data_IF_558351137430
#
_entry.id   IF_558351137430
#
_cell.length_a   1.000
_cell.length_b   1.000
_cell.length_c   1.000
_cell.angle_alpha   90.00
_cell.angle_beta   90.00
_cell.angle_gamma   90.00
#
_symmetry.space_group_name_H-M   'P 1'
#
loop_
_entity.id
_entity.type
_entity.pdbx_description
1 polymer ?
#
# COMPACT_ATOMS: atom_id res chain seq x y z
N UNK A 1 11.73 5.26 -2.39
CA UNK A 1 10.88 4.40 -2.74
C UNK A 1 10.71 4.02 -1.60
N UNK A 2 9.64 4.16 -0.72
CA UNK A 2 9.10 3.90 0.16
C UNK A 2 8.31 2.47 -0.01
N UNK A 3 7.98 1.29 0.89
CA UNK A 3 7.56 0.17 1.27
C UNK A 3 6.37 0.18 2.41
N UNK A 4 4.91 -0.10 2.25
CA UNK A 4 4.16 -0.33 3.66
C UNK A 4 3.52 -1.75 3.64
N UNK A 5 4.49 -2.22 4.50
CA UNK A 5 3.64 -3.65 4.63
C UNK A 5 2.23 -3.71 5.14
N UNK A 6 1.00 -4.39 4.25
CA UNK A 6 0.11 -4.94 5.21
C UNK A 6 0.53 -5.74 6.32
N UNK A 7 -0.36 -5.62 7.51
CA UNK A 7 0.18 -6.70 7.85
C UNK A 7 -1.26 -7.45 8.64
N UNK A 8 -0.59 -9.05 8.34
CA UNK A 8 -1.21 -10.54 8.59
C UNK A 8 -1.57 -10.88 6.77
N UNK A 9 -1.21 -10.10 5.76
CA UNK A 9 -1.14 -10.62 4.46
C UNK A 9 0.06 -10.41 3.53
N UNK A 10 0.38 -11.17 2.34
CA UNK A 10 1.51 -11.10 1.33
C UNK A 10 1.62 -9.56 0.82
N UNK A 11 0.16 -8.62 1.05
CA UNK A 11 0.19 -7.65 0.21
C UNK A 11 1.33 -6.45 0.78
N UNK A 12 1.59 -5.25 0.23
CA UNK A 12 1.92 -4.17 0.80
C UNK A 12 1.79 -2.98 -0.31
N UNK A 13 2.33 -1.88 -0.34
CA UNK A 13 2.26 -0.54 -1.31
C UNK A 13 3.64 -0.03 -1.13
N UNK A 14 3.94 0.48 -2.38
CA UNK A 14 5.11 1.09 -2.93
C UNK A 14 4.28 2.64 -3.04
N UNK A 15 5.30 3.11 -3.01
CA UNK A 15 5.14 4.79 -2.74
C UNK A 15 6.38 5.58 -3.65
N UNK A 16 5.71 5.57 -5.02
CA UNK A 16 6.68 6.16 -6.03
C UNK A 16 6.89 7.80 -6.18
N UNK A 17 7.97 8.87 -6.14
CA UNK A 17 7.95 9.45 -6.45
C UNK A 17 7.80 9.85 -8.38
N UNK A 18 7.07 10.11 -8.84
CA UNK A 18 7.40 9.66 -10.77
C UNK A 18 7.36 11.44 -11.42
N UNK A 19 8.07 11.79 -12.24
CA UNK A 19 8.40 13.49 -12.22
C UNK A 19 9.07 13.37 -13.72
N UNK A 20 8.78 14.35 -14.27
CA UNK A 20 9.03 14.34 -15.93
C UNK A 20 10.53 14.59 -16.15
N UNK A 21 11.32 14.03 -15.42
CA UNK A 21 12.88 13.62 -15.34
C UNK A 21 13.61 12.64 -16.11
N UNK A 22 14.75 12.92 -16.67
CA UNK A 22 15.22 11.91 -17.28
C UNK A 22 14.21 11.13 -18.38
N UNK A 23 14.16 9.96 -18.15
CA UNK A 23 13.58 8.77 -18.54
C UNK A 23 12.21 9.01 -18.45
N UNK A 24 11.53 9.44 -17.52
CA UNK A 24 9.90 9.48 -16.89
C UNK A 24 9.50 10.59 -17.88
N UNK A 25 10.07 11.70 -18.76
CA UNK A 25 9.51 12.55 -19.95
C UNK A 25 8.88 12.00 -21.11
N UNK A 26 9.32 10.67 -21.20
CA UNK A 26 9.00 9.85 -22.33
C UNK A 26 7.41 9.51 -22.59
N UNK A 27 6.78 9.24 -20.67
CA UNK A 27 5.63 8.83 -20.17
C UNK A 27 4.59 10.29 -20.10
N UNK A 28 5.25 11.28 -20.19
CA UNK A 28 4.91 12.49 -19.21
C UNK A 28 4.83 13.00 -20.54
N UNK A 29 3.81 13.31 -21.42
CA UNK A 29 3.52 14.33 -22.69
C UNK A 29 2.03 14.99 -22.29
N UNK A 30 2.15 16.12 -21.87
CA UNK A 30 0.90 17.11 -21.52
C UNK A 30 -0.02 17.23 -22.47
N UNK A 31 0.17 17.21 -24.19
CA UNK A 31 -0.52 17.15 -24.85
C UNK A 31 -0.67 16.01 -25.57
N UNK A 32 -0.82 15.01 -24.54
CA UNK A 32 -1.58 14.05 -25.70
C UNK A 32 -2.58 13.76 -25.26
N UNK A 33 -3.27 13.15 -26.61
CA UNK A 33 -4.70 13.27 -27.16
C UNK A 33 -4.92 12.30 -28.16
N UNK A 34 -5.61 11.17 -26.88
CA UNK A 34 -6.21 9.88 -28.10
C UNK A 34 -7.49 10.72 -28.27
N UNK A 35 -7.97 10.59 -29.63
CA UNK A 35 -9.21 11.11 -30.44
C UNK A 35 -9.60 12.53 -29.63
N UNK A 36 -10.46 12.78 -29.15
CA UNK A 36 -11.41 14.13 -28.17
C UNK A 36 -10.95 13.66 -26.94
N UNK A 37 -10.21 12.67 -26.64
CA UNK A 37 -9.55 13.02 -24.88
C UNK A 37 -8.54 12.96 -24.65
N UNK A 38 -8.23 13.76 -23.60
CA UNK A 38 -6.96 13.89 -23.47
C UNK A 38 -6.52 12.76 -22.61
N UNK A 39 -4.76 12.41 -23.13
CA UNK A 39 -4.18 11.18 -22.53
C UNK A 39 -3.14 11.83 -21.50
N UNK A 40 -3.25 13.08 -21.32
CA UNK A 40 -1.87 13.10 -20.57
C UNK A 40 -1.51 12.74 -19.34
N UNK A 41 -0.75 12.63 -18.70
CA UNK A 41 -0.47 12.01 -17.52
C UNK A 41 0.22 13.28 -16.82
N UNK A 42 0.29 13.81 -15.23
CA UNK A 42 0.66 14.18 -14.74
C UNK A 42 2.32 14.09 -13.25
N UNK A 43 2.94 14.68 -13.27
CA UNK A 43 3.71 14.08 -12.19
C UNK A 43 3.02 14.15 -10.68
N UNK A 44 3.61 13.33 -9.82
CA UNK A 44 3.21 13.34 -8.59
C UNK A 44 3.23 11.84 -7.88
N UNK A 45 2.82 11.50 -6.92
CA UNK A 45 2.78 10.58 -6.22
C UNK A 45 2.01 9.19 -6.55
N UNK A 46 2.77 7.88 -6.87
CA UNK A 46 2.25 6.87 -7.30
C UNK A 46 1.79 6.22 -5.79
N UNK A 47 1.13 5.53 -6.22
CA UNK A 47 0.45 4.37 -4.60
C UNK A 47 0.22 3.19 -5.54
N UNK A 48 1.13 2.15 -5.80
CA UNK A 48 0.85 0.72 -5.93
C UNK A 48 0.57 0.10 -4.81
N UNK A 49 -0.41 -1.10 -4.92
CA UNK A 49 -0.74 -1.85 -4.32
C UNK A 49 -0.30 -3.42 -5.33
N UNK A 50 0.68 -3.94 -4.25
CA UNK A 50 0.96 -4.95 -4.74
C UNK A 50 0.81 -6.43 -3.72
N UNK A 51 0.16 -7.56 -4.60
CA UNK A 51 -0.44 -8.64 -4.16
C UNK A 51 0.97 -9.76 -4.03
N UNK A 52 1.94 -9.69 -3.20
CA UNK A 52 2.89 -10.98 -3.63
C UNK A 52 2.61 -12.36 -3.65
N UNK A 53 1.48 -12.74 -3.44
CA UNK A 53 0.95 -14.50 -3.65
C UNK A 53 0.57 -14.32 -4.95
N UNK A 54 -0.07 -13.69 -5.70
CA UNK A 54 -0.39 -13.24 -7.55
C UNK A 54 0.62 -12.95 -7.95
N UNK A 55 1.76 -12.31 -7.66
CA UNK A 55 2.96 -12.08 -8.65
C UNK A 55 3.86 -13.21 -8.43
N UNK A 56 3.53 -13.92 -7.24
CA UNK A 56 4.89 -15.30 -7.46
C UNK A 56 3.78 -16.33 -7.80
N UNK A 57 2.99 -17.14 -7.67
CA UNK A 57 1.49 -17.79 -8.68
C UNK A 57 1.66 -17.51 -9.96
N UNK A 58 1.86 -16.57 -10.13
CA UNK A 58 1.30 -15.78 -11.75
C UNK A 58 3.04 -15.01 -12.65
N UNK A 59 3.91 -15.37 -11.79
CA UNK A 59 4.80 -14.49 -12.66
C UNK A 59 6.10 -15.18 -13.66
N UNK A 60 7.04 -14.68 -13.80
CA UNK A 60 7.77 -14.98 -15.25
C UNK A 60 7.41 -16.52 -15.27
N UNK A 61 7.53 -17.69 -14.81
CA UNK A 61 8.02 -18.73 -14.71
C UNK A 61 6.45 -19.57 -14.78
N UNK A 62 5.13 -18.78 -14.59
CA UNK A 62 4.00 -19.49 -14.60
C UNK A 62 3.04 -19.21 -15.37
N UNK A 63 3.34 -18.00 -15.69
CA UNK A 63 1.97 -17.22 -17.03
C UNK A 63 1.81 -15.69 -17.14
N UNK A 64 1.00 -15.25 -17.53
CA UNK A 64 0.74 -13.86 -17.88
C UNK A 64 -0.50 -13.50 -17.05
N UNK A 65 -0.69 -13.74 -16.12
CA UNK A 65 -2.27 -13.94 -15.19
C UNK A 65 -2.03 -12.88 -14.19
N UNK A 66 -0.80 -12.34 -13.58
CA UNK A 66 -0.18 -11.20 -12.39
C UNK A 66 -0.92 -10.59 -12.20
N UNK A 67 -1.88 -9.53 -13.57
CA UNK A 67 -2.60 -8.45 -13.43
C UNK A 67 -4.49 -8.68 -13.95
N UNK A 68 -4.44 -10.12 -13.79
CA UNK A 68 -5.88 -10.49 -14.70
C UNK A 68 -7.00 -11.14 -13.49
N UNK A 69 -7.82 -10.28 -13.39
CA UNK A 69 -9.40 -10.78 -12.87
C UNK A 69 -9.32 -9.68 -11.48
N UNK A 70 -10.19 -10.21 -10.31
CA UNK A 70 -10.79 -8.91 -9.54
C UNK A 70 -9.12 -8.37 -8.29
N UNK A 71 -8.35 -9.54 -8.42
CA UNK A 71 -6.95 -9.31 -7.78
C UNK A 71 -6.01 -9.26 -8.55
N UNK A 72 -5.41 -7.71 -8.75
CA UNK A 72 -4.29 -7.66 -8.93
C UNK A 72 -2.75 -7.44 -8.36
N UNK A 73 -1.86 -8.72 -8.67
CA UNK A 73 -0.30 -8.83 -8.01
C UNK A 73 0.48 -7.46 -8.33
N UNK A 74 0.37 -6.39 -9.16
CA UNK A 74 0.80 -5.02 -9.16
C UNK A 74 -0.72 -4.20 -9.81
N UNK A 75 -0.95 -3.31 -9.09
CA UNK A 75 -2.26 -2.62 -9.28
C UNK A 75 -1.86 -0.52 -8.76
N UNK A 76 -1.74 -0.12 -9.55
CA UNK A 76 -1.93 0.89 -9.70
C UNK A 76 -3.21 1.83 -9.04
N UNK A 77 -3.38 2.68 -7.38
CA UNK A 77 -4.54 3.10 -6.76
C UNK A 77 -4.20 4.55 -7.25
N UNK A 78 -5.72 4.55 -7.86
CA UNK A 78 -5.72 5.99 -8.77
C UNK A 78 -5.84 7.26 -7.77
N UNK A 79 -5.77 8.33 -7.99
CA UNK A 79 -6.02 9.40 -6.91
C UNK A 79 -7.56 9.77 -7.19
N UNK A 80 -8.25 9.58 -8.70
CA UNK A 80 -9.43 9.97 -8.88
C UNK A 80 -10.49 8.98 -8.54
N UNK A 81 -9.84 7.92 -8.08
CA UNK A 81 -10.70 6.58 -7.42
C UNK A 81 -11.68 6.18 -9.19
N UNK A 82 -11.37 6.26 -9.93
CA UNK A 82 -12.46 5.58 -11.38
C UNK A 82 -11.86 4.39 -11.46
N UNK A 83 -10.72 3.91 -10.99
CA UNK A 83 -10.15 2.46 -11.15
C UNK A 83 -10.24 2.02 -12.63
N UNK A 84 -10.13 3.08 -13.83
CA UNK A 84 -10.24 3.13 -14.77
C UNK A 84 -9.02 1.93 -15.51
N UNK A 85 -8.00 1.52 -15.03
CA UNK A 85 -6.88 0.76 -16.05
C UNK A 85 -7.03 -0.56 -14.96
N UNK A 86 -7.66 -1.21 -14.63
CA UNK A 86 -8.33 -2.23 -13.95
C UNK A 86 -9.47 -2.72 -14.70
N UNK A 87 -10.49 -1.97 -15.55
CA UNK A 87 -11.98 -2.25 -16.03
C UNK A 87 -11.43 -2.74 -16.88
N UNK A 88 -11.90 -4.01 -17.39
CA UNK A 88 -12.12 -4.72 -18.12
C UNK A 88 -12.43 -4.23 -19.74
N UNK A 89 -11.76 -4.27 -20.21
CA UNK A 89 -12.21 -3.45 -22.00
C UNK A 89 -11.63 -2.35 -21.70
N UNK A 90 -11.07 -1.65 -20.75
CA UNK A 90 -10.74 0.07 -20.53
C UNK A 90 -9.33 0.06 -21.65
N UNK A 91 -9.64 1.39 -22.06
CA UNK A 91 -9.40 1.96 -23.19
C UNK A 91 -7.76 3.09 -22.60
N UNK A 92 -8.07 3.23 -21.25
CA UNK A 92 -7.10 4.29 -20.75
C UNK A 92 -6.17 3.21 -20.21
N UNK A 93 -4.96 4.21 -20.54
CA UNK A 93 -3.56 3.71 -20.28
C UNK A 93 -2.69 4.90 -19.60
N UNK A 94 -3.34 5.43 -18.45
CA UNK A 94 -2.79 6.29 -17.61
C UNK A 94 -3.48 7.69 -17.90
N UNK A 95 -3.85 8.66 -16.82
CA UNK A 95 -4.52 10.11 -17.23
C UNK A 95 -3.48 10.59 -15.98
N UNK A 96 -4.23 12.07 -16.00
CA UNK A 96 -3.82 12.91 -14.86
C UNK A 96 -4.28 12.50 -13.57
N UNK A 97 -5.67 12.13 -13.45
CA UNK A 97 -6.20 11.98 -12.36
C UNK A 97 -5.96 11.19 -11.66
N UNK A 98 -4.45 9.80 -11.95
CA UNK A 98 -4.00 8.61 -11.39
C UNK A 98 -3.00 9.32 -10.29
N UNK A 99 -2.05 10.19 -10.52
CA UNK A 99 -1.03 10.63 -9.54
C UNK A 99 -1.79 10.95 -8.63
N UNK A 100 -0.96 11.23 -7.20
CA UNK A 100 -1.82 12.02 -5.94
C UNK A 100 -0.50 13.74 -5.94
N UNK A 101 -1.67 14.46 -5.86
CA UNK A 101 -2.89 14.56 -5.45
C UNK A 101 -3.63 14.41 -7.16
N UNK A 102 -2.71 14.68 -8.40
CA UNK A 102 -3.11 14.64 -8.93
C UNK A 102 -4.14 16.00 -9.80
N UNK A 103 -5.08 15.49 -11.23
CA UNK A 103 -5.46 16.50 -11.51
C UNK A 103 -7.38 16.94 -11.07
N UNK A 104 -7.36 15.92 -9.69
CA UNK A 104 -8.72 15.82 -8.98
C UNK A 104 -8.33 16.60 -7.41
N UNK A 105 -7.05 16.94 -7.33
CA UNK A 105 -6.25 17.56 -5.87
C UNK A 105 -6.97 16.69 -4.61
N UNK A 106 -6.73 15.36 -5.24
CA UNK A 106 -6.99 14.15 -3.52
C UNK A 106 -5.93 14.07 -3.15
N UNK A 107 -5.72 15.12 -1.70
CA UNK A 107 -4.61 14.95 -1.03
C UNK A 107 -4.44 13.95 0.20
N UNK A 108 -5.52 13.17 0.43
CA UNK A 108 -5.61 12.40 1.56
C UNK A 108 -5.92 10.39 0.54
N UNK A 109 -5.67 9.68 1.43
CA UNK A 109 -5.66 8.81 0.73
C UNK A 109 -5.30 7.62 2.53
N UNK A 110 -6.54 7.02 2.81
CA UNK A 110 -7.09 6.21 4.15
C UNK A 110 -7.82 5.40 4.05
N UNK A 111 -8.81 4.36 5.16
CA UNK A 111 -9.03 3.53 5.35
C UNK A 111 -10.95 4.10 4.66
N UNK A 112 -10.75 5.10 5.15
CA UNK A 112 -12.59 6.07 4.72
C UNK A 112 -12.47 7.34 3.67
N UNK A 113 -11.60 7.00 2.84
CA UNK A 113 -11.53 7.48 1.61
C UNK A 113 -11.72 6.87 0.69
N UNK A 114 -11.71 7.49 -0.61
CA UNK A 114 -11.60 7.75 -2.05
C UNK A 114 -10.86 7.44 -3.05
N UNK A 115 -9.78 6.70 -3.40
CA UNK A 115 -10.26 5.74 -3.49
C UNK A 115 -9.37 4.92 -1.75
N UNK A 116 -9.54 3.94 -1.16
CA UNK A 116 -9.92 3.72 0.15
C UNK A 116 -8.27 2.63 0.50
N UNK A 117 -7.63 2.59 1.40
CA UNK A 117 -6.56 1.93 1.95
C UNK A 117 -7.06 0.65 2.05
N UNK A 118 -6.98 0.11 1.65
CA UNK A 118 -7.67 -1.62 2.17
C UNK A 118 -6.65 -2.92 1.04
N UNK A 119 -6.70 -3.73 2.00
CA UNK A 119 -6.03 -5.31 1.75
C UNK A 119 -7.48 -5.77 0.02
N UNK A 120 -6.78 -7.03 -0.06
CA UNK A 120 -7.29 -7.59 -1.47
C UNK A 120 -9.09 -8.11 -0.72
N UNK A 121 -8.80 -8.32 0.51
CA UNK A 121 -10.25 -8.89 1.21
C UNK A 121 -11.41 -7.38 2.04
N UNK A 122 -10.75 -6.54 1.52
CA UNK A 122 -11.09 -5.15 2.16
C UNK A 122 -11.42 -4.78 3.47
N UNK A 123 -10.40 -5.36 4.25
CA UNK A 123 -9.51 -4.59 5.46
C UNK A 123 -8.79 -3.78 5.67
N UNK A 124 -8.65 -2.46 6.26
CA UNK A 124 -7.84 -1.86 6.11
C UNK A 124 -6.00 -2.20 5.93
N UNK A 125 -5.41 -1.71 5.30
CA UNK A 125 -4.25 -1.37 5.23
C UNK A 125 -3.09 -0.63 6.13
N UNK A 126 -3.88 0.06 7.05
CA UNK A 126 -3.19 0.30 8.46
C UNK A 126 -2.48 1.19 8.45
N UNK A 127 -2.48 2.26 7.16
CA UNK A 127 -1.63 3.36 7.01
C UNK A 127 -3.34 4.74 6.70
N UNK A 128 -2.49 5.75 6.88
CA UNK A 128 -2.94 7.07 6.01
C UNK A 128 -2.12 8.07 5.48
N UNK A 129 -1.99 8.02 4.15
CA UNK A 129 -1.22 9.34 3.68
C UNK A 129 -1.60 10.32 3.61
N UNK A 130 -1.73 11.96 4.14
CA UNK A 130 -2.67 12.59 4.45
C UNK A 130 -1.48 14.15 3.48
N UNK A 131 -1.92 15.32 3.35
CA UNK A 131 -1.38 16.41 2.87
C UNK A 131 0.20 15.93 2.02
N UNK A 132 -0.69 14.86 1.15
CA UNK A 132 -0.22 14.77 -0.40
C UNK A 132 0.55 15.99 -1.32
N UNK A 133 1.54 16.32 -0.86
CA UNK A 133 1.36 17.72 -2.17
C UNK A 133 3.20 17.19 -2.75
N UNK A 134 3.43 18.72 -3.96
CA UNK A 134 4.50 18.75 -4.50
C UNK A 134 4.90 19.90 -4.10
N UNK A 135 6.10 20.03 -3.31
CA UNK A 135 6.84 20.53 -2.90
C UNK A 135 7.65 21.68 -4.18
N UNK A 136 7.81 21.39 -5.11
CA UNK A 136 8.11 21.96 -6.38
C UNK A 136 8.06 21.03 -7.33
N UNK A 137 7.30 21.78 -8.49
CA UNK A 137 7.40 21.28 -10.01
C UNK A 137 9.13 20.34 -10.42
N UNK A 138 8.60 19.42 -10.53
CA UNK A 138 9.87 18.75 -10.98
C UNK A 138 10.60 17.82 -9.53
N UNK A 139 10.25 17.95 -8.58
CA UNK A 139 10.68 18.10 -7.27
C UNK A 139 10.31 16.65 -6.43
N UNK A 140 10.51 17.05 -4.92
CA UNK A 140 10.13 16.09 -4.51
C UNK A 140 8.57 16.04 -3.99
N UNK A 141 7.67 14.77 -3.67
CA UNK A 141 6.73 14.76 -3.02
C UNK A 141 6.52 14.85 -1.54
N UNK A 142 5.51 15.58 -1.02
CA UNK A 142 5.62 15.54 0.49
C UNK A 142 4.54 14.59 1.32
N UNK A 143 4.05 14.00 2.26
CA UNK A 143 2.85 13.85 2.62
C UNK A 143 3.34 13.50 4.51
N UNK A 144 2.27 13.41 5.10
CA UNK A 144 2.49 12.95 6.58
C UNK A 144 1.71 11.22 6.33
N UNK A 145 2.62 10.37 6.85
CA UNK A 145 1.99 8.89 7.06
C UNK A 145 1.84 9.17 8.77
N UNK A 146 0.58 8.30 9.03
CA UNK A 146 -0.15 7.77 10.35
C UNK A 146 0.03 6.22 9.62
N UNK A 147 0.56 5.57 10.64
CA UNK A 147 0.49 4.30 10.99
C UNK A 147 -0.39 4.09 11.83
N UNK A 148 -1.73 3.03 11.59
CA UNK A 148 -3.07 2.33 11.92
C UNK A 148 -2.86 0.98 12.40
N UNK A 149 -2.36 0.38 13.19
CA UNK A 149 -2.24 -1.11 13.21
C UNK A 149 -3.03 -1.99 12.66
N UNK A 150 -2.92 -2.43 11.57
CA UNK A 150 -4.29 -3.00 10.59
C UNK A 150 -4.18 -4.31 11.82
N UNK A 151 -5.44 -4.94 12.26
CA UNK A 151 -6.15 -5.39 12.82
C UNK A 151 -5.25 -5.39 14.43
N UNK A 152 -4.64 -4.75 14.43
CA UNK A 152 -3.34 -4.58 15.33
C UNK A 152 -4.04 -3.77 17.22
N UNK A 153 -4.16 -5.02 17.77
CA UNK A 153 -4.43 -4.84 18.91
C UNK A 153 -3.28 -4.65 19.41
N UNK A 154 -3.26 -3.00 20.11
CA UNK A 154 -2.37 -2.15 20.92
C UNK A 154 -1.65 -3.37 21.84
N UNK A 155 -0.76 -4.11 21.75
CA UNK A 155 -0.07 -4.93 22.53
C UNK A 155 0.13 -4.75 23.23
N UNK A 156 0.86 -4.12 24.32
CA UNK A 156 1.94 -4.34 25.60
C UNK A 156 2.82 -5.36 26.06
N UNK A 157 3.97 -4.91 25.69
CA UNK A 157 4.86 -5.81 26.31
C UNK A 157 4.46 -7.05 27.38
N UNK A 158 4.29 -6.45 28.49
CA UNK A 158 3.61 -6.98 29.58
C UNK A 158 2.86 -7.97 29.54
N UNK A 159 1.59 -7.58 28.40
CA UNK A 159 0.87 -8.49 28.09
C UNK A 159 0.85 -9.38 27.17
N UNK A 160 1.83 -9.40 26.22
CA UNK A 160 2.45 -10.37 24.97
C UNK A 160 3.20 -11.74 25.93
N UNK A 161 4.38 -11.22 26.86
CA UNK A 161 4.52 -11.75 27.47
C UNK A 161 4.00 -12.62 28.68
N UNK A 162 3.02 -11.80 29.24
CA UNK A 162 2.07 -12.80 29.69
C UNK A 162 1.49 -14.05 29.08
N UNK A 163 1.37 -13.76 28.18
CA UNK A 163 0.51 -14.50 27.04
C UNK A 163 1.26 -15.81 26.49
N UNK A 164 2.71 -15.18 26.39
CA UNK A 164 3.69 -16.33 25.93
C UNK A 164 4.10 -17.42 26.94
N UNK A 165 3.83 -16.77 28.24
CA UNK A 165 4.15 -17.32 29.40
C UNK A 165 2.89 -18.15 30.17
N UNK A 166 2.02 -18.54 29.50
CA UNK A 166 0.43 -18.59 29.70
C UNK A 166 -0.12 -17.82 30.88
N UNK A 167 0.40 -16.82 31.24
CA UNK A 167 -0.27 -15.62 32.13
C UNK A 167 -1.24 -14.75 32.56
N UNK A 168 -1.63 -14.26 31.28
CA UNK A 168 -2.23 -13.65 30.90
C UNK A 168 -3.05 -14.16 29.14
N UNK A 169 -4.47 -13.77 28.69
CA UNK A 169 -4.98 -14.53 27.71
C UNK A 169 -5.25 -13.17 26.49
N UNK A 170 -5.09 -13.59 25.30
CA UNK A 170 -5.01 -12.37 24.56
C UNK A 170 -6.59 -12.70 23.77
N UNK A 171 -7.02 -11.87 22.89
CA UNK A 171 -7.84 -11.65 22.32
C UNK A 171 -7.11 -12.65 20.80
N UNK A 172 -8.73 -13.49 20.02
CA UNK A 172 -8.37 -14.04 19.27
C UNK A 172 -7.94 -13.24 17.92
N UNK A 173 -8.02 -11.85 17.66
CA UNK A 173 -7.87 -11.08 16.53
C UNK A 173 -5.91 -10.08 17.62
N UNK A 174 -5.79 -10.57 19.13
CA UNK A 174 -4.16 -10.01 19.09
C UNK A 174 -3.56 -11.55 18.63
N UNK A 175 -3.53 -12.97 18.90
CA UNK A 175 -3.49 -13.93 18.58
C UNK A 175 -2.74 -13.73 16.93
N UNK A 176 -3.98 -13.66 16.23
CA UNK A 176 -4.15 -13.41 14.68
C UNK A 176 -2.76 -12.73 13.88
N UNK A 177 -2.74 -11.13 14.96
CA UNK A 177 -2.08 -10.12 14.55
C UNK A 177 -0.65 -10.67 14.69
N UNK A 178 0.02 -11.20 16.21
CA UNK A 178 1.30 -12.05 15.96
C UNK A 178 1.37 -12.61 15.28
N UNK A 179 0.98 -13.66 15.20
CA UNK A 179 0.96 -14.79 14.09
C UNK A 179 1.28 -14.30 12.65
N UNK A 180 0.40 -12.97 12.35
CA UNK A 180 1.22 -12.42 10.98
C UNK A 180 2.05 -11.54 10.81
N UNK A 181 2.53 -11.09 11.84
CA UNK A 181 3.64 -10.43 12.39
C UNK A 181 4.83 -11.08 11.89
N UNK A 182 4.69 -12.30 12.74
CA UNK A 182 5.82 -13.59 13.51
C UNK A 182 5.82 -14.32 12.13
N UNK A 183 5.87 -15.76 12.13
CA UNK A 183 6.47 -17.16 11.98
C UNK A 183 4.77 -17.67 10.72
N UNK A 184 3.43 -16.95 11.37
CA UNK A 184 2.36 -17.36 10.40
C UNK A 184 2.06 -19.05 10.59
N UNK A 185 2.44 -19.53 11.73
CA UNK A 185 2.30 -20.75 11.87
C UNK A 185 0.41 -21.11 12.61
N UNK A 186 -0.06 -20.35 12.94
CA UNK A 186 -1.01 -20.48 13.32
C UNK A 186 -1.35 -20.54 14.99
N UNK A 187 -0.38 -19.96 16.08
CA UNK A 187 -0.17 -20.14 17.54
C UNK A 187 1.01 -19.64 17.80
N UNK A 188 0.96 -18.31 18.80
CA UNK A 188 1.90 -17.80 19.62
C UNK A 188 3.11 -18.54 20.14
N UNK A 189 3.74 -18.36 19.68
CA UNK A 189 5.44 -18.67 19.57
C UNK A 189 6.12 -17.48 20.21
N UNK A 190 7.77 -18.20 20.26
CA UNK A 190 8.99 -17.10 20.53
C UNK A 190 9.01 -16.53 18.77
N UNK A 191 8.62 -17.06 17.40
CA UNK A 191 8.91 -16.53 16.18
C UNK A 191 7.82 -15.41 16.61
N UNK A 192 6.64 -15.22 16.52
CA UNK A 192 5.92 -13.93 16.68
C UNK A 192 6.41 -12.75 17.91
N UNK A 193 6.63 -13.59 19.23
CA UNK A 193 7.56 -12.74 20.24
C UNK A 193 8.32 -11.91 19.83
N UNK A 194 9.77 -12.61 18.82
CA UNK A 194 10.48 -12.35 18.49
C UNK A 194 10.46 -10.63 17.36
N UNK A 195 9.74 -11.19 16.26
CA UNK A 195 9.01 -10.11 15.12
C UNK A 195 8.21 -8.85 16.00
N UNK A 196 7.42 -9.42 17.20
CA UNK A 196 6.55 -8.65 17.77
C UNK A 196 7.43 -7.48 18.70
N UNK A 197 8.70 -7.57 19.08
CA UNK A 197 9.53 -6.77 20.22
C UNK A 197 10.46 -6.25 18.84
N UNK A 198 10.85 -6.67 17.45
CA UNK A 198 11.69 -6.07 16.79
C UNK A 198 11.19 -5.24 16.16
N UNK A 199 9.52 -5.21 15.82
CA UNK A 199 8.54 -3.95 15.50
C UNK A 199 8.73 -2.95 16.18
N UNK A 200 8.40 -2.99 17.89
CA UNK A 200 8.56 -1.86 18.93
C UNK A 200 9.63 -1.14 18.83
N UNK A 201 10.88 -2.13 19.27
CA UNK A 201 12.22 -1.81 19.04
C UNK A 201 12.29 -0.45 17.60
N UNK A 202 12.05 -0.58 16.50
CA UNK A 202 11.79 0.34 15.22
C UNK A 202 11.33 1.26 15.68
N UNK A 203 10.23 1.06 16.56
CA UNK A 203 9.38 2.24 16.69
C UNK A 203 9.80 2.54 17.48
N UNK A 204 10.49 2.59 18.58
CA UNK A 204 11.25 3.35 19.76
C UNK A 204 12.78 3.56 19.08
N UNK A 205 13.14 4.22 17.87
CA UNK A 205 14.21 4.52 17.04
C UNK A 205 13.77 6.03 16.83
N UNK A 206 13.86 7.42 16.99
CA UNK A 206 13.85 8.48 16.77
C UNK A 206 15.05 8.96 18.06
N UNK A 207 16.49 9.15 16.89
CA UNK A 207 16.97 10.26 17.77
C UNK A 207 16.42 12.06 17.56
#
# INVERSE_FOLDING_TARGET
MLVLPVGGTDEYFLLENRQPLGTDTAQMNPACTFRTRSCAKMPGLLVWHIDQGQVTTWGFRSGNRVNVGPVHGVALVQADGLNQLRAPGGKNRGDAGDPWPGSTDNTVFGPATTPAALDNQGLTAGFTLDSIRQLQAGGAMAFRLTLTPTGGVVLALPTVNGALLGTATLSQAALDSLDAQGNQNGRLDLGDWLAFLQAKQVAGVAP
#
